data_IF_920143059275
#
_entry.id   IF_920143059275
#
_cell.length_a   1.000
_cell.length_b   1.000
_cell.length_c   1.000
_cell.angle_alpha   90.00
_cell.angle_beta   90.00
_cell.angle_gamma   90.00
#
_symmetry.space_group_name_H-M   'P 1'
#
loop_
_entity.id
_entity.type
_entity.pdbx_description
1 polymer ?
#
# COMPACT_ATOMS: atom_id res chain seq x y z
N UNK A 1 -35.40 74.33 8.28
CA UNK A 1 -34.48 73.61 7.59
C UNK A 1 -33.74 72.07 8.36
N UNK A 2 -34.68 71.00 8.56
CA UNK A 2 -33.83 69.85 9.19
C UNK A 2 -35.20 68.66 8.95
N UNK A 3 -34.38 67.80 7.96
CA UNK A 3 -35.36 66.35 7.20
C UNK A 3 -34.92 65.58 7.57
N UNK A 4 -35.72 64.67 8.44
CA UNK A 4 -34.84 63.70 9.07
C UNK A 4 -34.86 62.57 8.31
N UNK A 5 -33.49 62.13 7.99
CA UNK A 5 -33.42 60.87 6.75
C UNK A 5 -33.54 59.72 8.38
N UNK A 6 -34.43 58.70 8.29
CA UNK A 6 -34.31 57.54 8.70
C UNK A 6 -33.88 56.29 7.38
N UNK A 7 -32.38 56.25 7.85
CA UNK A 7 -31.69 55.21 6.97
C UNK A 7 -32.19 53.81 8.14
N UNK A 8 -32.84 52.51 7.41
CA UNK A 8 -32.58 51.40 8.54
C UNK A 8 -31.31 50.71 7.87
N UNK A 9 -30.69 50.48 8.69
CA UNK A 9 -29.71 49.12 8.86
C UNK A 9 -29.91 48.27 8.61
N UNK A 10 -29.52 47.80 7.53
CA UNK A 10 -29.90 46.04 6.83
C UNK A 10 -28.53 45.69 7.44
N UNK A 11 -29.08 44.64 8.35
CA UNK A 11 -28.09 43.91 9.17
C UNK A 11 -27.23 42.71 8.17
N UNK A 12 -26.26 42.75 7.68
CA UNK A 12 -25.00 42.05 6.57
C UNK A 12 -24.89 40.74 8.27
N UNK A 13 -25.73 39.77 7.66
CA UNK A 13 -24.97 38.18 8.26
C UNK A 13 -23.67 38.16 8.64
N UNK A 14 -23.24 37.95 9.13
CA UNK A 14 -21.54 37.42 8.92
C UNK A 14 -21.39 35.94 9.04
N UNK A 15 -20.81 35.26 7.90
CA UNK A 15 -20.38 34.48 7.46
C UNK A 15 -20.00 33.22 8.19
N UNK A 16 -21.13 31.85 8.86
CA UNK A 16 -20.35 31.15 9.96
C UNK A 16 -19.25 30.97 9.84
N UNK A 17 -18.67 30.49 10.88
CA UNK A 17 -17.66 29.82 10.82
C UNK A 17 -17.58 28.66 11.36
N UNK A 18 -17.32 27.32 10.71
CA UNK A 18 -17.61 26.25 10.64
C UNK A 18 -16.09 25.90 12.08
N UNK A 19 -17.31 25.36 13.03
CA UNK A 19 -15.91 23.61 13.33
C UNK A 19 -14.83 23.20 13.37
N UNK A 20 -13.83 22.87 13.86
CA UNK A 20 -12.99 22.06 13.52
C UNK A 20 -13.31 20.58 13.33
N UNK A 21 -14.58 19.99 14.05
CA UNK A 21 -14.90 18.69 13.83
C UNK A 21 -16.19 18.62 12.92
N UNK A 22 -16.90 19.57 12.47
CA UNK A 22 -18.15 20.00 11.31
C UNK A 22 -16.84 19.76 10.24
N UNK A 23 -15.81 20.61 10.00
CA UNK A 23 -14.56 20.40 8.63
C UNK A 23 -14.58 18.83 8.68
N UNK A 24 -14.42 18.02 9.59
CA UNK A 24 -13.81 17.10 9.74
C UNK A 24 -14.36 16.22 9.19
N UNK A 25 -16.46 16.06 9.79
CA UNK A 25 -16.92 15.35 9.29
C UNK A 25 -17.21 15.74 7.60
N UNK A 26 -17.40 16.93 7.04
CA UNK A 26 -17.30 16.83 6.22
C UNK A 26 -16.45 16.32 5.02
N UNK A 27 -15.18 16.51 5.45
CA UNK A 27 -14.33 15.69 4.81
C UNK A 27 -14.35 14.36 4.72
N UNK A 28 -15.07 13.72 5.75
CA UNK A 28 -14.87 12.29 5.90
C UNK A 28 -16.03 11.98 5.04
N UNK A 29 -17.15 12.43 5.31
CA UNK A 29 -18.62 12.10 4.37
C UNK A 29 -18.36 11.64 3.25
N UNK A 30 -17.67 12.79 2.54
CA UNK A 30 -17.68 13.00 1.12
C UNK A 30 -16.50 11.81 0.63
N UNK A 31 -16.04 11.52 1.20
CA UNK A 31 -14.95 9.95 1.22
C UNK A 31 -14.98 9.06 0.42
N UNK A 32 -15.33 8.52 -0.55
CA UNK A 32 -15.21 6.97 -1.23
C UNK A 32 -13.42 6.04 -0.98
N UNK A 33 -13.38 5.55 -0.33
CA UNK A 33 -12.33 4.32 0.27
C UNK A 33 -12.27 3.30 -0.71
N UNK A 34 -11.33 3.32 -1.53
CA UNK A 34 -10.75 2.12 -2.13
C UNK A 34 -10.32 0.52 -1.48
N UNK A 35 -10.33 0.01 -2.08
CA UNK A 35 -10.12 -1.64 -1.64
C UNK A 35 -8.87 -1.82 -0.78
N UNK A 36 -7.77 -0.78 -1.95
CA UNK A 36 -6.40 -0.79 -1.26
C UNK A 36 -5.86 0.63 -1.03
N UNK A 37 -4.70 0.30 -0.14
CA UNK A 37 -4.83 2.04 0.58
C UNK A 37 -2.74 1.86 -0.07
N UNK A 38 -2.56 3.24 0.02
CA UNK A 38 -0.86 3.21 -0.20
C UNK A 38 -0.41 4.07 0.91
N UNK A 39 0.04 3.21 2.13
CA UNK A 39 0.05 3.47 3.00
C UNK A 39 1.05 2.82 4.61
N UNK A 40 2.39 2.26 3.59
CA UNK A 40 3.43 1.82 4.19
C UNK A 40 4.62 2.79 4.11
N UNK A 41 4.39 3.40 2.97
CA UNK A 41 5.76 4.22 2.75
C UNK A 41 5.96 5.20 1.76
N UNK A 42 6.91 6.65 2.19
CA UNK A 42 6.16 7.66 1.32
C UNK A 42 6.77 7.27 0.19
N UNK A 43 5.96 7.74 -1.03
CA UNK A 43 6.05 7.57 -2.77
C UNK A 43 7.42 8.11 -3.23
N UNK A 44 7.73 9.34 -2.68
CA UNK A 44 8.97 10.12 -3.25
C UNK A 44 10.51 9.73 -2.50
N UNK A 45 10.62 9.24 -0.80
CA UNK A 45 11.56 8.55 -0.37
C UNK A 45 11.71 7.70 0.53
N UNK A 46 10.38 6.26 0.53
CA UNK A 46 10.49 4.99 1.18
C UNK A 46 10.96 5.31 2.68
N UNK A 47 10.64 6.74 3.21
CA UNK A 47 10.14 6.87 4.52
C UNK A 47 8.86 6.11 5.34
N UNK A 48 8.94 5.21 6.18
CA UNK A 48 7.91 4.44 7.04
C UNK A 48 7.34 5.33 7.92
N UNK A 49 6.17 4.49 8.53
CA UNK A 49 5.29 5.18 9.71
C UNK A 49 6.07 5.01 11.21
N UNK A 50 7.28 4.12 10.81
CA UNK A 50 7.55 3.14 12.44
C UNK A 50 8.66 3.93 13.43
N UNK A 51 8.13 3.98 14.73
CA UNK A 51 8.76 5.06 15.09
C UNK A 51 9.32 3.52 16.75
N UNK A 52 10.24 3.76 17.29
CA UNK A 52 10.76 3.40 18.53
C UNK A 52 9.68 3.49 19.43
N UNK A 53 9.50 3.48 21.14
CA UNK A 53 8.82 3.61 21.99
C UNK A 53 9.22 5.26 22.51
N UNK A 54 8.26 5.80 22.18
CA UNK A 54 8.41 7.46 22.55
C UNK A 54 8.54 7.63 24.04
N UNK A 55 9.66 8.41 24.66
CA UNK A 55 9.96 9.01 25.91
C UNK A 55 8.19 10.07 26.29
N UNK A 56 8.22 10.49 27.71
CA UNK A 56 6.84 10.92 27.97
C UNK A 56 6.95 12.24 27.29
N UNK A 57 5.99 12.63 26.40
CA UNK A 57 5.46 13.78 26.07
C UNK A 57 6.24 14.11 24.57
N UNK A 58 7.23 12.90 24.47
CA UNK A 58 7.45 12.99 22.88
C UNK A 58 6.56 12.80 21.48
N UNK A 59 6.69 13.68 20.25
CA UNK A 59 6.30 13.22 19.49
C UNK A 59 6.84 12.16 18.68
N UNK A 60 6.13 11.59 17.48
CA UNK A 60 6.84 10.53 16.61
C UNK A 60 7.96 11.29 15.58
N UNK A 61 8.83 10.67 15.71
CA UNK A 61 9.57 11.35 14.71
C UNK A 61 9.50 11.01 13.15
N UNK A 62 8.85 9.94 12.79
CA UNK A 62 8.31 9.24 11.10
C UNK A 62 6.64 9.72 11.13
N UNK A 63 6.12 9.78 10.28
CA UNK A 63 4.78 9.79 10.47
C UNK A 63 4.34 9.91 8.72
N UNK A 64 2.96 8.96 8.16
CA UNK A 64 3.17 9.21 6.65
C UNK A 64 1.52 9.89 6.62
N UNK A 65 1.68 10.49 5.53
CA UNK A 65 0.53 11.83 5.48
C UNK A 65 -0.21 11.16 4.10
N UNK A 66 -1.21 10.10 4.66
CA UNK A 66 -2.33 9.64 3.09
C UNK A 66 -2.68 10.48 2.86
N UNK A 67 -3.36 10.85 1.85
CA UNK A 67 -3.68 11.61 1.02
C UNK A 67 -5.07 11.28 0.65
N UNK A 68 -6.07 11.86 1.28
CA UNK A 68 -7.84 11.50 0.83
C UNK A 68 -7.98 11.48 -0.14
N UNK A 69 -7.54 11.92 -1.09
CA UNK A 69 -8.27 12.13 -2.52
C UNK A 69 -7.42 11.23 -3.48
N UNK A 70 -6.09 10.63 -3.21
CA UNK A 70 -5.47 9.30 -3.82
C UNK A 70 -5.33 8.32 -3.44
N UNK A 71 -5.30 8.68 -2.18
CA UNK A 71 -4.50 7.81 -1.01
C UNK A 71 -3.50 7.16 -1.03
N UNK A 72 -2.42 8.07 -1.67
CA UNK A 72 -1.25 8.09 -1.58
C UNK A 72 -0.35 8.33 -0.30
N UNK A 73 0.33 7.65 0.33
CA UNK A 73 1.51 8.30 1.58
C UNK A 73 2.13 9.26 1.09
N UNK A 74 2.63 9.70 1.70
CA UNK A 74 4.09 10.94 1.72
C UNK A 74 4.48 11.64 3.31
N UNK A 75 5.45 11.60 3.84
CA UNK A 75 5.98 12.19 4.57
C UNK A 75 6.08 13.52 4.42
N UNK A 76 6.18 13.94 5.81
CA UNK A 76 5.75 15.71 6.38
C UNK A 76 6.66 16.42 4.97
N UNK A 77 7.83 16.00 4.94
CA UNK A 77 8.95 17.25 4.08
C UNK A 77 7.60 16.72 2.52
N UNK A 78 7.57 15.82 2.38
CA UNK A 78 6.98 15.65 0.51
C UNK A 78 5.36 16.11 0.68
N UNK A 79 4.96 16.56 1.31
CA UNK A 79 3.27 17.12 1.17
C UNK A 79 3.27 18.32 0.64
N UNK A 80 4.05 19.54 0.40
CA UNK A 80 4.05 20.23 -0.32
C UNK A 80 4.40 20.03 -1.77
N UNK A 81 5.48 19.02 -2.00
CA UNK A 81 5.26 18.51 -3.16
C UNK A 81 4.30 18.11 -3.78
N UNK A 82 3.66 17.00 -3.08
CA UNK A 82 2.53 15.84 -3.48
C UNK A 82 1.47 17.22 -4.28
N UNK A 83 1.15 17.86 -3.08
CA UNK A 83 0.12 19.27 -3.72
C UNK A 83 0.22 19.87 -4.76
N UNK A 84 1.49 20.29 -4.99
CA UNK A 84 2.00 21.17 -6.24
C UNK A 84 1.83 19.88 -7.51
N UNK A 85 2.61 18.54 -6.87
CA UNK A 85 2.46 17.84 -8.58
C UNK A 85 0.51 17.29 -8.77
N UNK A 86 0.04 16.91 -7.76
CA UNK A 86 -1.23 16.86 -8.07
C UNK A 86 -2.24 18.38 -8.30
N UNK A 87 -2.17 19.37 -8.18
CA UNK A 87 -2.34 20.44 -8.24
C UNK A 87 -2.51 20.29 -10.44
N UNK A 88 -1.45 20.25 -10.23
CA UNK A 88 -0.59 20.43 -11.94
C UNK A 88 -0.99 19.02 -12.90
N UNK A 89 -1.41 17.43 -12.31
CA UNK A 89 -0.91 16.87 -12.63
C UNK A 89 -2.43 15.85 -13.08
N UNK A 90 -3.66 16.16 -12.15
CA UNK A 90 -4.84 16.30 -11.97
C UNK A 90 -5.83 17.17 -11.77
N UNK A 91 -5.91 18.64 -12.49
CA UNK A 91 -6.36 20.37 -11.84
C UNK A 91 -7.06 20.23 -10.36
N UNK A 92 -6.48 19.51 -9.61
CA UNK A 92 -7.05 19.48 -8.24
C UNK A 92 -5.79 19.53 -6.95
N UNK A 93 -6.33 20.12 -5.95
CA UNK A 93 -5.28 20.46 -5.14
C UNK A 93 -6.04 19.40 -4.06
N UNK A 94 -5.11 18.72 -3.39
CA UNK A 94 -4.87 17.51 -2.88
C UNK A 94 -4.83 18.18 -0.80
N UNK A 95 -5.99 18.67 -0.44
CA UNK A 95 -5.54 19.79 0.55
C UNK A 95 -5.68 18.98 1.94
N UNK A 96 -6.25 17.28 2.03
CA UNK A 96 -7.10 16.67 3.01
C UNK A 96 -5.88 15.35 3.40
N UNK A 97 -5.89 15.11 4.38
CA UNK A 97 -4.33 14.09 4.58
C UNK A 97 -4.96 13.14 5.99
N UNK A 98 -4.81 12.09 6.30
CA UNK A 98 -4.62 11.31 7.40
C UNK A 98 -3.34 10.88 7.92
N UNK A 99 -3.06 11.75 8.76
CA UNK A 99 -1.58 11.36 9.11
C UNK A 99 -1.76 10.09 9.63
N UNK A 100 -0.59 9.39 9.88
CA UNK A 100 -0.35 7.88 11.05
C UNK A 100 1.46 8.01 11.37
N UNK A 101 1.24 7.36 12.60
CA UNK A 101 2.57 7.10 13.23
C UNK A 101 2.45 5.90 13.90
N UNK A 102 3.71 4.94 13.56
CA UNK A 102 3.12 3.50 14.52
C UNK A 102 4.79 3.90 15.77
N UNK A 103 4.49 3.21 16.90
CA UNK A 103 4.69 3.57 17.90
C UNK A 103 5.42 2.03 18.40
N UNK A 104 6.22 1.69 18.57
CA UNK A 104 6.39 0.14 19.31
C UNK A 104 5.99 0.48 20.82
N UNK A 105 5.43 -0.58 21.12
CA UNK A 105 4.77 -0.68 22.37
C UNK A 105 6.04 -1.12 23.15
N UNK A 106 6.34 -0.62 24.74
CA UNK A 106 7.15 -1.06 25.77
C UNK A 106 7.39 -2.03 25.71
N UNK A 107 7.82 -2.96 25.61
CA UNK A 107 8.49 -4.40 25.71
C UNK A 107 8.05 -4.37 27.38
N UNK A 108 7.19 -5.59 27.84
CA UNK A 108 6.79 -5.57 29.40
C UNK A 108 7.85 -6.77 28.64
N UNK A 109 8.66 -6.88 29.99
CA UNK A 109 9.90 -7.87 30.52
C UNK A 109 8.86 -8.88 31.02
N UNK A 110 8.65 -9.73 30.58
CA UNK A 110 7.91 -11.06 31.19
C UNK A 110 8.81 -11.54 32.71
N UNK A 111 8.53 -10.65 33.80
CA UNK A 111 9.30 -11.07 34.83
C UNK A 111 9.31 -12.57 35.35
N UNK A 112 8.83 -13.09 34.61
CA UNK A 112 8.61 -14.94 35.11
C UNK A 112 9.55 -15.49 34.20
N UNK A 113 10.27 -15.41 33.38
CA UNK A 113 11.52 -15.99 32.39
C UNK A 113 12.86 -16.02 33.00
N UNK A 114 12.75 -15.53 34.14
CA UNK A 114 14.28 -16.01 35.05
C UNK A 114 14.68 -17.37 35.29
N UNK A 115 13.85 -18.26 34.89
CA UNK A 115 13.88 -19.66 35.59
C UNK A 115 14.12 -20.58 34.52
N UNK A 116 15.31 -20.59 33.71
CA UNK A 116 16.39 -21.54 33.41
C UNK A 116 16.07 -22.58 32.69
N UNK A 117 16.59 -23.03 31.66
CA UNK A 117 16.59 -23.85 30.87
C UNK A 117 14.96 -24.62 29.54
N UNK A 118 14.76 -23.84 28.59
CA UNK A 118 13.58 -24.37 27.97
C UNK A 118 14.46 -24.24 26.79
N UNK A 119 14.02 -25.50 25.88
CA UNK A 119 14.73 -25.56 24.66
C UNK A 119 13.88 -24.84 23.95
N UNK A 120 14.59 -24.15 22.59
CA UNK A 120 14.50 -23.49 21.86
C UNK A 120 13.26 -24.02 21.03
N UNK A 121 12.31 -23.24 21.25
CA UNK A 121 11.58 -24.16 20.41
C UNK A 121 11.62 -23.13 19.02
N UNK A 122 11.55 -23.54 18.08
CA UNK A 122 11.52 -22.95 16.83
C UNK A 122 9.72 -22.49 16.49
N UNK A 123 9.18 -21.48 17.41
CA UNK A 123 7.96 -21.54 16.61
C UNK A 123 7.82 -20.68 16.22
N UNK A 124 7.12 -20.04 15.02
CA UNK A 124 7.18 -18.94 14.59
C UNK A 124 5.91 -18.67 15.42
N UNK A 125 5.46 -17.59 16.44
CA UNK A 125 4.27 -17.09 16.57
C UNK A 125 4.34 -15.88 15.53
N UNK A 126 2.60 -15.81 14.70
CA UNK A 126 2.50 -14.91 13.72
C UNK A 126 2.19 -13.32 15.12
N UNK A 127 2.63 -12.63 15.12
CA UNK A 127 2.29 -11.69 16.36
C UNK A 127 1.63 -10.46 15.25
N UNK A 128 0.54 -10.16 15.69
CA UNK A 128 0.02 -9.00 14.72
C UNK A 128 0.64 -7.84 14.88
N UNK A 129 0.52 -6.97 13.71
CA UNK A 129 1.06 -5.51 14.13
C UNK A 129 0.60 -4.77 15.18
N UNK A 130 -0.59 -4.79 15.17
CA UNK A 130 -1.47 -3.99 16.32
C UNK A 130 -0.99 -4.85 17.86
N UNK A 131 -0.38 -6.06 17.63
CA UNK A 131 0.08 -6.10 19.36
C UNK A 131 0.97 -5.53 19.61
N UNK A 132 2.37 -5.57 18.50
CA UNK A 132 3.47 -4.78 18.64
C UNK A 132 3.83 -3.25 18.62
N UNK A 133 2.83 -2.62 18.04
CA UNK A 133 2.91 -0.86 17.59
C UNK A 133 1.39 -0.63 18.10
N UNK A 134 1.08 0.76 18.81
CA UNK A 134 0.52 1.64 18.78
C UNK A 134 0.18 2.17 17.48
N UNK A 135 -0.69 2.71 16.89
CA UNK A 135 -0.80 3.28 15.75
C UNK A 135 -1.94 4.99 16.02
N UNK A 136 -0.97 5.73 16.08
CA UNK A 136 -1.30 7.06 16.53
C UNK A 136 -2.43 8.08 15.30
N UNK A 137 -2.87 8.71 15.24
CA UNK A 137 -3.45 9.31 14.25
C UNK A 137 -3.69 10.60 13.83
N UNK A 138 -3.86 11.51 12.86
CA UNK A 138 -4.39 12.81 13.24
C UNK A 138 -4.96 12.99 11.76
N UNK A 139 -6.85 13.36 11.29
CA UNK A 139 -6.68 14.26 10.51
C UNK A 139 -6.39 15.58 10.03
N UNK A 140 -5.60 16.02 9.15
CA UNK A 140 -5.47 17.13 8.97
C UNK A 140 -5.92 17.89 7.94
N UNK A 141 -5.85 19.08 7.51
CA UNK A 141 -5.61 19.61 5.68
C UNK A 141 -4.64 20.88 6.19
N UNK A 142 -3.96 20.69 4.89
CA UNK A 142 -2.92 21.42 3.90
C UNK A 142 -3.72 22.65 3.05
N UNK A 143 -2.85 23.59 3.97
CA UNK A 143 -3.29 24.85 3.51
C UNK A 143 -2.37 25.80 2.50
N UNK A 144 -1.40 25.48 2.41
CA UNK A 144 -0.34 25.96 1.02
C UNK A 144 1.12 25.78 1.91
N UNK A 145 1.94 26.03 0.76
CA UNK A 145 3.60 25.85 1.38
C UNK A 145 4.12 27.05 2.61
N UNK A 146 4.47 26.77 3.41
CA UNK A 146 5.01 27.51 4.87
C UNK A 146 3.46 28.03 5.33
N UNK A 147 2.55 27.68 5.27
CA UNK A 147 1.85 27.78 6.06
C UNK A 147 1.00 26.28 7.00
N UNK A 148 1.06 26.88 8.19
CA UNK A 148 1.10 25.88 9.09
C UNK A 148 -0.48 24.83 8.78
N UNK A 149 -0.50 23.29 9.08
CA UNK A 149 -1.81 22.25 8.76
C UNK A 149 -1.96 22.62 9.92
N UNK A 150 -3.82 22.64 9.59
CA UNK A 150 -4.75 22.64 10.31
C UNK A 150 -5.09 21.55 11.20
N UNK A 151 -5.12 21.02 12.05
CA UNK A 151 -5.16 19.65 12.66
C UNK A 151 -7.46 19.75 12.64
N UNK A 152 -7.86 18.93 12.00
CA UNK A 152 -9.23 18.87 12.10
C UNK A 152 -9.80 17.75 13.57
N UNK A 153 -8.74 17.06 13.42
CA UNK A 153 -9.26 15.79 14.47
C UNK A 153 -7.94 14.71 14.64
N UNK A 154 -7.86 14.64 15.96
CA UNK A 154 -6.74 13.42 16.82
C UNK A 154 -7.34 12.04 17.61
N UNK A 155 -6.42 11.37 17.52
CA UNK A 155 -6.83 10.10 17.87
C UNK A 155 -6.98 10.18 19.47
N UNK A 156 -6.40 11.36 19.90
CA UNK A 156 -6.71 11.48 21.62
C UNK A 156 -7.77 12.39 21.93
N UNK A 157 -8.38 12.84 20.51
CA UNK A 157 -9.65 13.98 21.10
C UNK A 157 -10.84 12.80 21.68
N UNK A 158 -11.37 13.69 22.82
CA UNK A 158 -12.37 12.83 23.45
C UNK A 158 -14.08 13.05 22.99
N UNK A 159 -13.97 13.33 22.03
CA UNK A 159 -15.66 13.77 20.98
C UNK A 159 -16.05 13.67 19.77
N UNK A 160 -15.17 11.64 19.65
CA UNK A 160 -14.90 11.79 18.09
C UNK A 160 -16.27 11.06 17.58
N UNK A 161 -17.22 11.81 16.56
CA UNK A 161 -18.37 11.34 16.03
C UNK A 161 -17.75 9.53 15.63
N UNK A 162 -18.80 8.55 15.96
CA UNK A 162 -18.55 7.33 15.54
C UNK A 162 -18.85 7.00 13.77
N UNK A 163 -19.30 7.70 13.24
CA UNK A 163 -18.79 7.60 11.67
C UNK A 163 -17.68 8.19 11.13
N UNK A 164 -17.09 8.93 11.79
CA UNK A 164 -15.84 9.77 11.83
C UNK A 164 -15.09 8.28 12.02
N UNK A 165 -14.86 7.96 13.42
CA UNK A 165 -14.19 6.60 13.80
C UNK A 165 -14.09 5.53 12.63
N UNK A 166 -15.14 4.99 12.31
CA UNK A 166 -15.13 3.98 11.43
C UNK A 166 -14.75 4.26 10.19
N UNK A 167 -14.97 5.40 9.50
CA UNK A 167 -13.93 5.86 8.30
C UNK A 167 -13.24 5.92 8.44
N UNK A 168 -11.80 6.15 9.46
CA UNK A 168 -10.65 6.07 9.60
C UNK A 168 -10.34 4.92 10.11
N UNK A 169 -11.22 4.06 11.10
CA UNK A 169 -10.47 2.72 10.90
C UNK A 169 -10.63 1.60 9.67
N UNK A 170 -11.47 2.28 8.69
CA UNK A 170 -11.43 1.23 7.72
C UNK A 170 -10.45 1.61 6.69
N UNK A 171 -9.61 3.00 6.83
CA UNK A 171 -8.60 3.17 5.76
C UNK A 171 -7.33 2.44 6.52
N UNK A 172 -7.07 2.95 8.30
CA UNK A 172 -6.37 2.22 8.54
C UNK A 172 -5.88 0.67 8.84
N UNK A 173 -7.41 0.02 8.13
CA UNK A 173 -8.03 -1.51 8.28
C UNK A 173 -7.54 -1.81 7.07
N UNK A 174 -7.36 -1.15 5.74
CA UNK A 174 -7.56 -1.30 4.27
C UNK A 174 -6.19 -2.21 3.82
N UNK A 175 -6.37 -3.16 3.09
CA UNK A 175 -5.16 -3.64 2.41
C UNK A 175 -4.56 -2.45 2.27
N UNK A 176 -2.85 -3.10 2.42
CA UNK A 176 -1.75 -1.79 1.54
C UNK A 176 -1.48 -2.54 0.03
N UNK A 177 -1.35 -1.41 -0.52
CA UNK A 177 -0.33 -1.74 -1.64
C UNK A 177 1.06 -2.46 -2.18
N UNK A 178 1.82 -2.51 -1.11
CA UNK A 178 2.62 -3.60 -0.76
C UNK A 178 2.39 -4.87 -0.59
N UNK A 179 1.16 -5.45 0.18
CA UNK A 179 0.56 -6.13 0.70
C UNK A 179 0.30 -7.03 -1.31
N UNK A 180 -0.97 -6.42 -2.33
CA UNK A 180 -1.22 -6.61 -2.93
C UNK A 180 -0.21 -6.88 -3.85
N UNK A 181 1.02 -5.92 -4.10
CA UNK A 181 2.37 -6.24 -4.73
C UNK A 181 2.86 -7.36 -4.44
N UNK A 182 3.14 -7.82 -3.43
CA UNK A 182 3.66 -8.47 -2.92
C UNK A 182 2.67 -10.16 -3.19
N UNK A 183 1.70 -10.08 -2.78
CA UNK A 183 0.77 -11.04 -3.45
C UNK A 183 0.58 -11.14 -4.95
N UNK A 184 0.65 -10.31 -5.84
CA UNK A 184 0.63 -10.43 -7.47
C UNK A 184 1.78 -11.20 -7.80
N UNK A 185 3.46 -10.57 -7.23
CA UNK A 185 4.65 -11.24 -7.36
C UNK A 185 4.54 -12.31 -7.50
N UNK A 186 4.06 -13.33 -6.52
CA UNK A 186 3.83 -14.74 -6.27
C UNK A 186 2.92 -15.54 -7.50
N UNK A 187 2.04 -14.27 -8.26
CA UNK A 187 1.38 -15.13 -9.67
C UNK A 187 2.41 -15.25 -10.53
N UNK A 188 1.92 -16.55 -10.72
CA UNK A 188 2.69 -17.20 -12.16
C UNK A 188 2.02 -16.53 -13.53
N UNK A 189 2.14 -15.37 -14.02
CA UNK A 189 1.79 -15.00 -15.56
C UNK A 189 2.50 -15.55 -16.18
N UNK A 190 1.54 -16.33 -17.02
CA UNK A 190 1.88 -17.36 -18.02
C UNK A 190 1.31 -16.89 -19.25
N UNK A 191 1.88 -15.68 -20.09
CA UNK A 191 2.19 -15.35 -21.42
C UNK A 191 2.08 -16.41 -22.68
N UNK A 192 1.22 -16.50 -23.83
CA UNK A 192 1.42 -17.23 -24.79
C UNK A 192 2.56 -16.55 -25.58
N UNK A 193 3.19 -17.36 -26.33
CA UNK A 193 4.48 -16.83 -27.62
C UNK A 193 3.71 -16.95 -28.12
N UNK A 194 3.90 -16.26 -29.67
CA UNK A 194 3.25 -16.30 -30.95
C UNK A 194 3.77 -17.76 -31.52
N UNK A 195 4.48 -18.57 -31.25
CA UNK A 195 4.78 -19.63 -31.08
C UNK A 195 3.90 -21.05 -30.85
N UNK A 196 3.22 -20.43 -29.47
CA UNK A 196 1.96 -21.36 -28.90
C UNK A 196 0.59 -21.12 -29.62
N UNK A 197 0.84 -19.51 -29.94
CA UNK A 197 -0.58 -19.02 -30.74
C UNK A 197 -0.93 -19.56 -32.51
N UNK A 198 0.74 -19.26 -32.97
CA UNK A 198 0.15 -19.85 -33.87
C UNK A 198 0.56 -21.56 -34.51
N UNK A 199 0.74 -21.92 -33.14
CA UNK A 199 0.85 -23.50 -33.58
C UNK A 199 -0.29 -24.04 -34.00
N UNK A 200 0.23 -24.94 -35.15
CA UNK A 200 -0.76 -26.07 -36.25
C UNK A 200 -0.15 -26.98 -35.96
N UNK A 201 -0.89 -28.35 -35.66
CA UNK A 201 -0.62 -29.59 -35.34
C UNK A 201 -0.59 -30.26 -36.51
N UNK A 202 0.96 -30.46 -37.32
CA UNK A 202 1.21 -31.06 -39.02
C UNK A 202 0.38 -32.50 -38.38
N UNK A 203 0.46 -33.03 -40.49
CA UNK A 203 -0.44 -33.89 -40.16
C UNK A 203 0.63 -34.84 -39.76
N UNK A 204 -0.34 -36.09 -39.21
CA UNK A 204 0.43 -37.10 -38.44
C UNK A 204 1.05 -37.65 -39.01
N UNK A 205 3.01 -37.99 -39.15
CA UNK A 205 4.40 -38.66 -40.19
C UNK A 205 3.27 -40.07 -40.77
N UNK A 206 3.12 -40.33 -41.93
CA UNK A 206 3.23 -41.97 -42.58
C UNK A 206 4.05 -42.68 -41.73
N UNK A 207 5.01 -42.38 -41.18
CA UNK A 207 6.24 -43.69 -40.45
C UNK A 207 5.61 -43.26 -39.07
N UNK A 208 5.76 -44.92 -38.23
CA UNK A 208 6.16 -44.92 -37.18
C UNK A 208 7.36 -44.19 -36.61
N UNK A 209 6.87 -43.20 -35.96
CA UNK A 209 8.39 -42.57 -35.14
C UNK A 209 8.67 -43.34 -34.03
N UNK A 210 10.18 -43.68 -33.75
CA UNK A 210 10.31 -44.50 -32.31
C UNK A 210 10.64 -43.08 -31.49
N UNK A 211 9.40 -43.10 -30.80
CA UNK A 211 9.83 -42.37 -29.13
C UNK A 211 10.78 -42.56 -28.43
N UNK A 212 11.52 -43.49 -28.17
CA UNK A 212 12.22 -43.95 -27.44
C UNK A 212 13.71 -43.80 -27.63
N UNK A 213 14.30 -43.06 -28.61
CA UNK A 213 16.03 -42.65 -29.15
C UNK A 213 16.44 -41.78 -29.72
N UNK A 214 16.76 -40.95 -29.77
CA UNK A 214 17.32 -39.97 -30.46
C UNK A 214 17.80 -40.16 -31.84
N UNK A 215 17.25 -39.55 -32.94
CA UNK A 215 17.46 -39.63 -34.62
C UNK A 215 18.79 -39.27 -34.75
N UNK A 216 19.83 -38.55 -34.24
CA UNK A 216 20.83 -38.76 -34.47
C UNK A 216 21.94 -39.61 -33.70
N UNK A 217 21.59 -39.82 -32.79
CA UNK A 217 22.37 -40.46 -31.61
C UNK A 217 22.16 -41.83 -30.61
N UNK A 218 22.93 -42.67 -30.06
CA UNK A 218 22.22 -43.50 -29.40
C UNK A 218 21.71 -43.24 -27.72
N UNK A 219 21.47 -41.91 -27.65
CA UNK A 219 20.90 -41.85 -26.39
C UNK A 219 19.29 -41.86 -26.39
N UNK A 220 19.13 -42.20 -25.24
CA UNK A 220 17.34 -42.88 -24.95
C UNK A 220 16.56 -42.00 -23.73
N UNK A 221 17.36 -41.05 -23.76
CA UNK A 221 16.93 -40.51 -22.43
C UNK A 221 17.30 -39.00 -22.76
N UNK A 222 16.79 -37.79 -21.94
CA UNK A 222 17.12 -36.75 -22.40
C UNK A 222 16.18 -36.11 -23.80
N UNK A 223 15.05 -36.90 -24.21
CA UNK A 223 14.53 -36.60 -25.65
C UNK A 223 13.88 -35.54 -25.82
N UNK A 224 13.74 -34.99 -26.73
CA UNK A 224 13.14 -34.25 -26.94
C UNK A 224 12.46 -34.27 -28.82
N UNK A 225 11.09 -33.82 -28.42
CA UNK A 225 10.52 -34.14 -29.90
C UNK A 225 9.86 -32.17 -30.23
N UNK A 226 10.28 -32.72 -31.56
CA UNK A 226 9.53 -31.19 -32.51
C UNK A 226 8.13 -31.57 -32.53
N UNK A 227 7.67 -30.49 -32.08
CA UNK A 227 6.23 -30.40 -32.16
C UNK A 227 5.46 -29.86 -34.33
N UNK A 228 6.52 -29.78 -34.50
CA UNK A 228 6.43 -28.97 -35.82
C UNK A 228 6.71 -30.40 -37.21
N UNK A 229 7.47 -30.85 -36.90
CA UNK A 229 8.40 -32.07 -37.94
C UNK A 229 8.67 -33.62 -37.61
N UNK A 230 8.19 -34.01 -36.40
CA UNK A 230 8.00 -34.60 -35.38
C UNK A 230 9.28 -35.87 -35.18
N UNK A 231 10.24 -35.17 -35.47
CA UNK A 231 11.40 -35.10 -35.25
C UNK A 231 11.80 -35.41 -33.31
N UNK A 232 12.60 -36.47 -33.06
CA UNK A 232 13.26 -36.58 -31.96
C UNK A 232 14.72 -36.48 -31.86
N UNK A 233 14.94 -35.68 -31.00
CA UNK A 233 16.22 -35.37 -30.61
C UNK A 233 16.73 -35.16 -29.10
N UNK A 234 18.18 -35.49 -28.69
CA UNK A 234 18.51 -35.38 -27.53
C UNK A 234 19.06 -34.03 -26.97
N UNK A 235 18.38 -33.52 -25.65
CA UNK A 235 18.52 -32.27 -25.11
C UNK A 235 20.45 -31.74 -25.43
N UNK A 236 20.81 -30.79 -24.85
CA UNK A 236 22.01 -29.90 -24.57
C UNK A 236 22.55 -30.33 -23.36
N UNK A 237 24.20 -30.99 -23.53
CA UNK A 237 24.95 -31.13 -22.56
C UNK A 237 24.81 -30.46 -21.52
N UNK A 238 24.30 -30.62 -19.91
CA UNK A 238 24.42 -30.34 -19.00
C UNK A 238 25.67 -31.45 -17.91
N UNK A 239 25.64 -30.37 -16.57
CA UNK A 239 26.42 -31.33 -15.50
C UNK A 239 25.30 -32.69 -15.33
N UNK A 240 26.05 -33.65 -15.35
CA UNK A 240 25.15 -34.77 -15.04
C UNK A 240 23.71 -35.16 -16.12
N UNK A 241 24.08 -34.51 -17.52
CA UNK A 241 22.81 -34.98 -18.00
C UNK A 241 23.29 -34.83 -19.35
N UNK A 242 23.50 -36.21 -19.89
CA UNK A 242 23.51 -36.49 -21.08
C UNK A 242 23.34 -36.02 -22.15
N UNK A 243 23.70 -35.12 -23.57
CA UNK A 243 23.13 -34.75 -24.34
C UNK A 243 24.05 -33.80 -25.69
N UNK A 244 23.22 -34.00 -27.04
CA UNK A 244 24.30 -33.58 -28.04
C UNK A 244 23.60 -32.57 -28.91
N UNK A 245 23.05 -31.53 -28.93
CA UNK A 245 22.09 -30.29 -29.16
C UNK A 245 22.52 -29.10 -28.67
#
# INVERSE_FOLDING_TARGET
>A
MAVEMTGKFIQKESPKSFSHSEMAEAVLETLTLPAVVSKDECIYCFESPYNEPLALNASPKHSLNICLNCFQATCNRHVPLHTRVTEYACDTIHSNYLTIAKVEKPKQENVEENNNNKKIKLQVIETSEDDTHNTIWSLQRFNGENVPRTVLLKSTDPDISSTALEKIEKILKAKSQDFEDKKNSWVLEISTCPHTENFQIPSKPENTVNLNQCSSCDLTQNLWLCLHCGNIGCGREQIGIDGHS
#
